data_IF_816503534011
#
_entry.id   IF_816503534011
#
_cell.length_a   1.000
_cell.length_b   1.000
_cell.length_c   1.000
_cell.angle_alpha   90.00
_cell.angle_beta   90.00
_cell.angle_gamma   90.00
#
_symmetry.space_group_name_H-M   'P 1'
#
loop_
_entity.id
_entity.type
_entity.pdbx_description
1 polymer ?
#
# COMPACT_ATOMS: atom_id res chain seq x y z
N UNK A 1 0.25 50.29 -3.90
CA UNK A 1 1.64 49.80 -4.66
C UNK A 1 2.41 48.62 -4.14
N UNK A 2 2.25 47.92 -2.90
CA UNK A 2 2.63 46.89 -2.22
C UNK A 2 1.58 45.35 -2.86
N UNK A 3 0.32 46.12 -2.98
CA UNK A 3 -0.66 44.94 -3.91
C UNK A 3 -0.46 44.45 -4.82
N UNK A 4 0.06 45.12 -6.36
CA UNK A 4 0.72 44.77 -6.98
C UNK A 4 1.34 43.98 -7.19
N UNK A 5 3.01 44.21 -6.24
CA UNK A 5 3.78 43.62 -6.04
C UNK A 5 3.58 42.17 -5.23
N UNK A 6 2.77 41.96 -4.74
CA UNK A 6 2.33 40.36 -4.08
C UNK A 6 1.95 39.84 -5.07
N UNK A 7 1.23 40.21 -6.11
CA UNK A 7 0.48 39.62 -6.99
C UNK A 7 1.24 39.07 -8.03
N UNK A 8 2.27 40.01 -8.43
CA UNK A 8 3.49 39.68 -9.34
C UNK A 8 3.66 38.78 -8.43
N UNK A 9 4.56 38.73 -7.69
CA UNK A 9 5.24 37.40 -7.26
C UNK A 9 4.96 36.21 -6.96
N UNK A 10 3.25 36.09 -6.66
CA UNK A 10 2.03 34.89 -6.61
C UNK A 10 2.00 34.79 -8.25
N UNK A 11 1.96 35.04 -9.12
CA UNK A 11 1.83 34.66 -10.07
C UNK A 11 3.09 34.23 -10.73
N UNK A 12 4.55 34.80 -10.92
CA UNK A 12 5.52 34.21 -10.88
C UNK A 12 5.77 32.77 -10.34
N UNK A 13 5.65 32.64 -8.92
CA UNK A 13 5.64 31.39 -8.45
C UNK A 13 4.87 30.40 -8.84
N UNK A 14 3.45 30.92 -9.05
CA UNK A 14 2.25 29.97 -9.59
C UNK A 14 2.74 29.30 -10.53
N UNK A 15 2.93 30.07 -12.21
CA UNK A 15 3.36 29.91 -13.07
C UNK A 15 4.81 29.03 -12.93
N UNK A 16 5.97 29.45 -12.50
CA UNK A 16 6.87 28.57 -12.05
C UNK A 16 6.84 27.14 -11.65
N UNK A 17 6.01 27.03 -9.94
CA UNK A 17 6.15 26.10 -10.27
C UNK A 17 5.20 24.97 -10.52
N UNK A 18 3.66 25.64 -11.00
CA UNK A 18 2.71 24.93 -11.50
C UNK A 18 3.10 24.01 -12.74
N UNK A 19 3.57 24.76 -13.68
CA UNK A 19 4.02 25.00 -15.01
C UNK A 19 5.63 24.28 -15.18
N UNK A 20 6.21 25.05 -14.88
CA UNK A 20 7.81 25.04 -14.67
C UNK A 20 8.32 22.99 -14.33
N UNK A 21 7.97 23.16 -12.66
CA UNK A 21 8.24 21.78 -12.69
C UNK A 21 7.43 20.65 -13.02
N UNK A 22 5.88 20.77 -13.72
CA UNK A 22 5.81 20.00 -14.08
C UNK A 22 6.45 19.41 -15.36
N UNK A 23 6.31 20.25 -16.22
CA UNK A 23 7.32 20.60 -17.10
C UNK A 23 8.56 19.86 -17.01
N UNK A 24 9.36 20.34 -16.20
CA UNK A 24 10.34 19.30 -15.81
C UNK A 24 10.58 17.98 -15.47
N UNK A 25 9.48 17.92 -14.51
CA UNK A 25 9.66 15.83 -14.59
C UNK A 25 8.77 15.53 -15.56
N UNK A 26 7.60 16.13 -16.19
CA UNK A 26 7.24 15.42 -17.83
C UNK A 26 8.23 15.09 -18.68
N UNK A 27 9.47 16.05 -18.74
CA UNK A 27 10.36 15.70 -19.82
C UNK A 27 11.30 14.39 -19.13
N UNK A 28 11.56 14.48 -17.92
CA UNK A 28 12.47 13.55 -17.06
C UNK A 28 11.79 12.01 -17.36
N UNK A 29 10.35 12.21 -16.56
CA UNK A 29 10.18 11.07 -16.77
C UNK A 29 9.85 10.50 -18.80
N UNK A 30 9.72 11.29 -18.75
CA UNK A 30 9.70 10.51 -20.97
C UNK A 30 10.28 10.47 -21.14
N UNK A 31 11.68 11.18 -20.96
CA UNK A 31 13.13 10.67 -21.32
C UNK A 31 12.87 9.06 -20.67
N UNK A 32 12.98 9.10 -19.46
CA UNK A 32 13.30 8.12 -18.87
C UNK A 32 12.40 6.48 -18.87
N UNK A 33 11.24 6.81 -19.34
CA UNK A 33 10.50 5.93 -19.67
C UNK A 33 10.69 5.48 -21.52
N UNK A 34 11.45 6.34 -22.04
CA UNK A 34 12.38 5.94 -23.65
C UNK A 34 13.38 5.42 -23.10
N UNK A 35 13.79 5.76 -22.62
CA UNK A 35 15.43 4.98 -22.29
C UNK A 35 15.43 4.10 -22.04
N UNK A 36 14.01 3.54 -21.25
CA UNK A 36 13.53 2.10 -20.60
C UNK A 36 13.32 1.10 -21.57
N UNK A 37 13.11 1.75 -23.18
CA UNK A 37 12.53 1.25 -24.28
C UNK A 37 11.18 0.81 -23.86
N UNK A 38 10.22 0.99 -23.44
CA UNK A 38 8.84 0.99 -22.29
C UNK A 38 8.12 2.29 -23.35
N UNK A 39 8.81 3.23 -23.61
CA UNK A 39 7.96 4.54 -24.68
C UNK A 39 7.41 4.12 -25.47
N UNK A 40 8.04 3.27 -26.77
CA UNK A 40 7.37 2.52 -27.82
C UNK A 40 6.38 0.98 -27.79
N UNK A 41 5.76 0.98 -26.67
CA UNK A 41 5.14 -0.42 -26.22
C UNK A 41 3.96 0.44 -26.33
N UNK A 42 3.18 -0.26 -26.97
CA UNK A 42 1.10 0.09 -26.73
C UNK A 42 1.64 -0.35 -25.83
N UNK A 43 0.15 0.57 -25.50
CA UNK A 43 -1.11 0.49 -24.42
C UNK A 43 -1.30 -0.92 -23.98
N UNK A 44 -1.57 -1.81 -24.67
CA UNK A 44 -1.85 -3.14 -24.26
C UNK A 44 -0.75 -3.82 -23.64
N UNK A 45 0.61 -4.14 -24.63
CA UNK A 45 1.73 -4.43 -24.28
C UNK A 45 2.39 -3.91 -22.96
N UNK A 46 1.99 -3.18 -22.08
CA UNK A 46 2.13 -2.25 -20.99
C UNK A 46 1.64 -2.91 -19.73
N UNK A 47 0.02 -2.91 -20.16
CA UNK A 47 -1.10 -4.22 -19.51
C UNK A 47 -0.27 -5.70 -19.57
N UNK A 48 -0.20 -6.27 -20.43
CA UNK A 48 0.51 -7.31 -20.50
C UNK A 48 1.63 -7.60 -19.69
N UNK A 49 2.55 -6.43 -20.01
CA UNK A 49 4.16 -6.77 -18.88
C UNK A 49 3.50 -6.59 -17.54
N UNK A 50 2.54 -5.70 -17.14
CA UNK A 50 1.88 -5.66 -15.43
C UNK A 50 1.26 -7.07 -15.63
N UNK A 51 0.66 -7.67 -16.09
CA UNK A 51 -0.39 -8.81 -16.13
C UNK A 51 0.94 -10.00 -15.46
N UNK A 52 1.59 -9.87 -16.34
CA UNK A 52 3.05 -10.83 -16.44
C UNK A 52 3.33 -10.91 -14.88
N UNK A 53 3.76 -9.62 -15.09
CA UNK A 53 4.83 -9.13 -13.50
C UNK A 53 3.69 -10.05 -12.27
N UNK A 54 2.13 -8.91 -12.45
CA UNK A 54 1.73 -9.91 -11.15
C UNK A 54 1.37 -11.11 -11.30
N UNK A 55 0.97 -11.96 -11.97
CA UNK A 55 1.37 -13.45 -12.17
C UNK A 55 2.65 -14.11 -11.91
N UNK A 56 3.86 -13.29 -12.21
CA UNK A 56 5.08 -14.19 -11.29
C UNK A 56 5.16 -13.52 -9.87
N UNK A 57 4.42 -12.48 -9.31
CA UNK A 57 4.17 -12.40 -7.93
C UNK A 57 3.49 -13.13 -7.30
N UNK A 58 2.15 -13.42 -7.72
CA UNK A 58 1.25 -14.42 -7.13
C UNK A 58 1.78 -16.02 -7.22
N UNK A 59 2.21 -16.14 -5.88
CA UNK A 59 2.96 -17.35 -5.53
C UNK A 59 1.92 -18.92 -5.06
N UNK A 60 2.04 -19.69 -5.80
CA UNK A 60 0.61 -21.10 -5.67
C UNK A 60 0.30 -20.64 -4.20
N UNK A 61 -0.94 -21.03 -4.06
CA UNK A 61 -1.53 -20.68 -2.60
C UNK A 61 -1.44 -21.68 -2.15
N UNK A 62 -0.79 -21.85 -0.77
CA UNK A 62 -0.13 -23.06 0.06
C UNK A 62 -1.71 -23.20 0.67
N UNK A 63 -2.78 -23.82 0.32
CA UNK A 63 -3.61 -24.04 1.21
C UNK A 63 -3.41 -25.10 1.93
N UNK A 64 -3.61 -25.88 2.87
CA UNK A 64 -3.03 -27.27 3.28
C UNK A 64 -4.79 -28.28 2.86
N UNK A 65 -4.70 -29.12 2.39
CA UNK A 65 -6.02 -30.36 2.07
C UNK A 65 -6.56 -30.09 3.52
N UNK A 66 -8.14 -30.23 2.93
CA UNK A 66 -8.97 -30.39 4.18
C UNK A 66 -8.53 -32.19 4.40
N UNK A 67 -9.09 -32.27 6.09
CA UNK A 67 -8.63 -32.87 6.78
C UNK A 67 -9.53 -34.76 6.42
N UNK A 68 -9.81 -35.34 6.55
CA UNK A 68 -10.14 -37.07 6.14
C UNK A 68 -11.33 -36.54 7.58
N UNK A 69 -12.53 -37.20 6.67
CA UNK A 69 -13.97 -37.10 7.26
C UNK A 69 -13.97 -37.85 8.66
N UNK A 70 -12.64 -39.12 8.94
CA UNK A 70 -12.62 -39.99 10.00
C UNK A 70 -12.36 -39.03 11.34
N UNK A 71 -11.54 -37.58 11.55
CA UNK A 71 -11.62 -36.69 12.54
C UNK A 71 -12.41 -35.56 12.73
N UNK A 72 -13.97 -35.68 13.21
CA UNK A 72 -14.87 -34.79 13.02
C UNK A 72 -14.63 -33.12 14.06
N UNK A 73 -13.65 -33.79 14.59
CA UNK A 73 -13.30 -32.16 15.58
C UNK A 73 -11.96 -31.38 14.62
N UNK A 74 -11.15 -32.31 13.72
CA UNK A 74 -10.49 -31.67 12.97
C UNK A 74 -11.02 -30.99 11.65
N UNK A 75 -12.43 -31.30 11.45
CA UNK A 75 -12.88 -30.88 10.14
C UNK A 75 -13.32 -29.87 10.82
N UNK A 76 -14.07 -29.68 12.01
CA UNK A 76 -14.90 -28.25 12.28
C UNK A 76 -14.10 -27.37 13.05
N UNK A 77 -12.32 -28.01 13.24
CA UNK A 77 -12.06 -26.34 13.96
C UNK A 77 -11.35 -25.91 12.33
N UNK A 78 -11.12 -26.78 11.34
CA UNK A 78 -10.35 -26.49 9.54
C UNK A 78 -11.91 -25.41 8.98
N UNK A 79 -13.05 -25.83 9.31
CA UNK A 79 -14.19 -25.31 8.96
C UNK A 79 -14.24 -23.95 9.64
N UNK A 80 -14.11 -23.73 11.06
CA UNK A 80 -14.21 -22.67 11.48
C UNK A 80 -12.77 -21.53 11.24
N UNK A 81 -11.87 -21.88 11.03
CA UNK A 81 -10.39 -21.22 11.17
C UNK A 81 -10.45 -20.44 9.36
N UNK A 82 -11.04 -21.26 8.32
CA UNK A 82 -11.55 -21.14 7.07
C UNK A 82 -12.36 -20.33 6.56
N UNK A 83 -13.29 -20.07 7.48
CA UNK A 83 -14.17 -19.21 7.57
C UNK A 83 -14.27 -17.85 7.65
N UNK A 84 -14.91 -16.50 6.29
CA UNK A 84 -14.11 -15.49 6.24
C UNK A 84 -14.70 -14.69 7.54
N UNK A 85 -15.43 -15.04 8.50
CA UNK A 85 -15.80 -14.16 9.82
C UNK A 85 -14.68 -14.32 10.66
N UNK A 86 -13.98 -15.74 10.66
CA UNK A 86 -12.64 -15.96 11.70
C UNK A 86 -11.72 -14.91 11.20
N UNK A 87 -11.26 -15.07 9.81
CA UNK A 87 -10.23 -14.18 9.36
C UNK A 87 -10.41 -12.80 9.34
N UNK A 88 -11.38 -12.19 9.33
CA UNK A 88 -12.12 -10.69 9.57
C UNK A 88 -11.77 -10.46 11.44
N UNK A 89 -12.49 -11.44 12.05
CA UNK A 89 -12.45 -11.02 13.47
C UNK A 89 -10.25 -11.23 14.05
N UNK A 90 -10.08 -12.04 13.71
CA UNK A 90 -8.73 -11.99 13.98
C UNK A 90 -8.21 -10.61 13.50
N UNK A 91 -7.98 -10.04 11.96
CA UNK A 91 -7.60 -9.07 11.45
C UNK A 91 -8.05 -8.08 12.81
N UNK A 92 -8.97 -7.60 12.99
CA UNK A 92 -9.71 -6.66 13.92
C UNK A 92 -9.08 -6.59 15.00
N UNK A 93 -8.86 -8.15 15.89
CA UNK A 93 -7.77 -8.03 17.30
C UNK A 93 -6.17 -7.45 16.76
N UNK A 94 -6.38 -7.84 15.80
CA UNK A 94 -4.45 -7.64 15.52
C UNK A 94 -4.78 -6.12 15.79
N UNK A 95 -5.37 -5.30 15.03
CA UNK A 95 -5.32 -3.92 14.86
C UNK A 95 -6.06 -3.58 15.88
N UNK A 96 -6.78 -3.94 17.19
CA UNK A 96 -6.90 -3.33 18.14
C UNK A 96 -5.84 -3.99 18.56
N UNK A 97 -5.12 -4.60 18.82
CA UNK A 97 -3.45 -5.08 19.71
C UNK A 97 -3.16 -4.24 19.66
N UNK A 98 -2.41 -3.50 17.89
CA UNK A 98 -1.98 -3.08 17.51
C UNK A 98 -2.24 -1.45 18.40
N UNK A 99 -3.53 -0.99 18.33
CA UNK A 99 -4.04 0.24 19.05
C UNK A 99 -3.89 0.25 20.89
N UNK A 100 -3.63 -0.79 21.69
CA UNK A 100 -2.77 -0.74 22.44
C UNK A 100 -1.57 -0.36 22.99
N UNK A 101 -0.85 0.07 21.76
CA UNK A 101 0.63 0.38 21.86
C UNK A 101 0.43 1.96 21.67
N UNK A 102 -0.80 2.59 21.19
CA UNK A 102 -0.23 4.67 20.99
C UNK A 102 -0.78 4.54 22.40
N UNK A 103 -1.29 3.88 23.93
CA UNK A 103 -1.26 4.09 24.84
C UNK A 103 0.18 3.93 25.16
N UNK A 104 1.47 5.13 25.80
CA UNK A 104 2.32 4.72 26.25
C UNK A 104 2.44 3.73 27.40
N UNK A 105 3.38 2.75 27.64
CA UNK A 105 3.21 1.92 29.07
C UNK A 105 4.32 2.24 29.56
N UNK A 106 3.90 3.96 30.47
CA UNK A 106 5.08 4.06 31.13
C UNK A 106 5.24 3.50 32.08
N UNK A 107 6.10 2.46 31.83
CA UNK A 107 6.98 1.95 33.36
C UNK A 107 7.74 2.81 33.89
N UNK A 108 7.68 3.98 34.03
CA UNK A 108 8.11 4.88 34.95
C UNK A 108 7.60 5.16 35.77
N UNK A 109 5.75 4.83 35.79
CA UNK A 109 5.30 5.50 36.63
C UNK A 109 4.91 4.00 37.69
N UNK A 110 5.28 2.89 37.22
CA UNK A 110 4.63 1.97 37.94
C UNK A 110 6.01 1.36 38.79
N UNK A 111 7.18 1.89 38.25
CA UNK A 111 8.21 1.67 39.25
C UNK A 111 8.92 2.57 40.88
N UNK A 112 7.85 3.67 40.46
CA UNK A 112 8.21 4.83 41.66
C UNK A 112 6.84 5.20 42.28
N UNK A 113 5.79 3.45 42.54
CA UNK A 113 4.40 3.28 43.11
C UNK A 113 4.94 2.29 44.21
N UNK A 114 6.36 1.60 43.88
CA UNK A 114 6.48 0.49 44.66
C UNK A 114 7.70 0.83 45.66
#
# INVERSE_FOLDING_TARGET
MFQWAVLFIHIYVFIGCMIGLTLFVGVVVANYTENRGTALLTVDQRRWHDLKARLKMAQPLHVPPKPPESAKLRCYLYDLTTSRWFKQLFAALVVLNSFTLVIPWNVMEEQDRK
#
